data_IF_647758791641
#
_entry.id   IF_647758791641
#
_cell.length_a   1.000
_cell.length_b   1.000
_cell.length_c   1.000
_cell.angle_alpha   90.00
_cell.angle_beta   90.00
_cell.angle_gamma   90.00
#
_symmetry.space_group_name_H-M   'P 1'
#
loop_
_entity.id
_entity.type
_entity.pdbx_description
1 polymer ?
#
# COMPACT_ATOMS: atom_id res chain seq x y z
N UNK A 1 -3.62 -2.68 9.14
CA UNK A 1 -2.07 -3.87 8.96
C UNK A 1 -1.09 -2.82 9.79
N UNK A 2 -0.91 -1.33 9.01
CA UNK A 2 0.47 -0.62 9.72
C UNK A 2 1.12 -0.46 10.85
N UNK A 3 -0.44 -0.59 11.56
CA UNK A 3 -0.65 -0.51 13.05
C UNK A 3 0.08 -1.65 13.66
N UNK A 4 0.14 -2.68 13.23
CA UNK A 4 0.77 -4.00 13.90
C UNK A 4 2.17 -3.80 14.06
N UNK A 5 2.74 -3.61 12.56
CA UNK A 5 4.49 -3.10 12.85
C UNK A 5 4.58 -2.51 13.65
N UNK A 6 4.01 -1.46 14.08
CA UNK A 6 4.16 -0.81 15.72
C UNK A 6 4.51 -1.63 16.75
N UNK A 7 4.01 -2.88 16.64
CA UNK A 7 4.17 -3.68 18.32
C UNK A 7 5.86 -4.68 18.01
N UNK A 8 6.10 -4.30 16.95
CA UNK A 8 7.86 -5.20 16.49
C UNK A 8 8.54 -4.36 16.39
N UNK A 9 9.04 -3.72 18.01
CA UNK A 9 10.21 -2.82 17.78
C UNK A 9 11.53 -3.50 17.23
N UNK A 10 12.63 -2.76 16.57
CA UNK A 10 13.73 -3.88 16.09
C UNK A 10 13.22 -3.99 14.28
N UNK A 11 12.29 -4.38 14.00
CA UNK A 11 11.81 -5.07 12.62
C UNK A 11 12.26 -4.20 11.59
N UNK A 12 13.31 -4.93 10.82
CA UNK A 12 14.01 -4.50 9.94
C UNK A 12 14.21 -5.79 8.40
N UNK A 13 13.16 -5.48 7.63
CA UNK A 13 12.81 -6.15 6.64
C UNK A 13 13.77 -5.90 5.13
N UNK A 14 14.02 -6.09 4.55
CA UNK A 14 14.76 -5.91 3.26
C UNK A 14 13.37 -5.91 2.30
N UNK A 15 12.66 -7.07 2.76
CA UNK A 15 11.27 -6.80 1.80
C UNK A 15 10.24 -6.89 2.23
N UNK A 16 9.35 -6.14 2.20
CA UNK A 16 7.83 -7.32 2.77
C UNK A 16 6.75 -6.73 1.46
N UNK A 17 6.30 -7.94 1.68
CA UNK A 17 5.39 -8.46 0.33
C UNK A 17 4.14 -8.38 1.27
N UNK A 18 3.28 -7.57 0.84
CA UNK A 18 1.89 -7.54 1.37
C UNK A 18 0.91 -8.07 -0.19
N UNK A 19 0.29 -8.87 0.30
CA UNK A 19 -1.21 -9.40 -1.25
C UNK A 19 -2.23 -8.24 -0.74
N UNK A 20 -2.79 -7.53 -1.17
CA UNK A 20 -4.01 -7.05 -1.09
C UNK A 20 -5.25 -7.71 -0.63
N UNK A 21 -6.08 -7.10 -0.45
CA UNK A 21 -7.18 -7.36 -0.66
C UNK A 21 -8.24 -7.39 -1.93
N UNK A 22 -8.69 -8.67 -2.09
CA UNK A 22 -10.52 -9.04 -3.31
C UNK A 22 -10.83 -7.06 -3.72
N UNK A 23 -11.04 -6.31 -2.67
CA UNK A 23 -11.87 -4.71 -2.79
C UNK A 23 -11.14 -4.02 -2.51
N UNK A 24 -10.80 -3.33 -4.03
CA UNK A 24 -10.24 -1.90 -4.51
C UNK A 24 -10.19 -1.27 -3.89
N UNK A 25 -11.16 -0.74 -2.91
CA UNK A 25 -11.26 0.62 -1.50
C UNK A 25 -9.99 0.05 -0.26
N UNK A 26 -10.57 -0.79 0.09
CA UNK A 26 -9.32 -1.14 1.03
C UNK A 26 -7.84 -1.69 0.87
N UNK A 27 -7.72 -2.09 -0.39
CA UNK A 27 -6.69 -2.20 -0.97
C UNK A 27 -5.86 -0.98 -1.18
N UNK A 28 -6.25 -0.25 -1.82
CA UNK A 28 -5.76 1.30 -1.27
C UNK A 28 -5.40 1.43 -0.44
N UNK A 29 -6.15 2.06 0.50
CA UNK A 29 -5.89 2.46 2.04
C UNK A 29 -5.06 1.61 2.43
N UNK A 30 -4.69 0.44 2.71
CA UNK A 30 -4.23 -0.42 3.12
C UNK A 30 -2.78 -0.19 2.49
N UNK A 31 -2.42 0.35 1.18
CA UNK A 31 -1.24 0.37 0.70
C UNK A 31 -0.88 2.08 1.25
N UNK A 32 -1.98 2.77 1.25
CA UNK A 32 -1.59 4.10 1.65
C UNK A 32 -1.25 4.10 3.21
N UNK A 33 -1.97 3.13 3.87
CA UNK A 33 -1.65 3.62 5.40
C UNK A 33 -0.23 2.83 5.69
N UNK A 34 0.16 1.75 4.91
CA UNK A 34 1.58 1.17 4.82
C UNK A 34 2.77 2.18 4.57
N UNK A 35 2.56 2.78 3.70
CA UNK A 35 3.57 3.83 3.00
C UNK A 35 3.08 4.89 4.44
N UNK A 36 2.43 5.70 4.88
CA UNK A 36 2.63 6.81 5.55
C UNK A 36 3.13 6.44 6.87
N UNK A 37 2.43 5.47 7.22
CA UNK A 37 2.15 4.78 9.04
C UNK A 37 2.79 3.61 8.99
N UNK A 38 3.58 3.08 8.41
CA UNK A 38 4.56 1.79 8.85
C UNK A 38 6.36 2.15 8.96
N UNK A 39 7.01 1.51 9.43
CA UNK A 39 7.85 1.43 9.37
C UNK A 39 8.93 0.33 9.36
N UNK A 40 10.35 -0.10 9.51
CA UNK A 40 10.67 -1.67 9.53
C UNK A 40 10.99 -2.35 8.34
N UNK A 41 10.69 -1.44 7.01
CA UNK A 41 11.27 -2.60 5.70
C UNK A 41 11.73 -1.08 4.59
N UNK A 42 12.67 -1.81 3.97
CA UNK A 42 13.83 -1.08 2.79
C UNK A 42 13.08 -0.72 1.22
N UNK A 43 12.13 -2.46 1.57
CA UNK A 43 10.93 -2.08 0.41
C UNK A 43 9.84 -2.49 0.40
N UNK A 44 8.81 -2.25 -0.08
CA UNK A 44 7.31 -2.80 0.05
C UNK A 44 6.69 -3.27 -1.40
N UNK A 45 6.66 -4.24 -1.37
CA UNK A 45 6.09 -5.00 -2.53
C UNK A 45 4.97 -5.44 -2.62
N UNK A 46 3.96 -4.46 -2.39
CA UNK A 46 2.01 -4.19 -2.46
C UNK A 46 1.48 -5.20 -3.66
N UNK A 47 1.03 -5.82 -3.52
CA UNK A 47 0.10 -6.85 -4.64
C UNK A 47 -1.19 -6.82 -4.55
N UNK A 48 -1.94 -5.98 -5.53
CA UNK A 48 -3.80 -5.95 -5.92
C UNK A 48 -4.05 -6.62 -6.61
N UNK A 49 -5.18 -7.64 -6.43
CA UNK A 49 -5.40 -8.43 -6.90
C UNK A 49 -6.37 -7.87 -8.77
N UNK A 50 -6.31 -6.65 -8.47
CA UNK A 50 -7.19 -5.91 -10.16
C UNK A 50 -6.67 -4.80 -10.80
N UNK A 51 -6.53 -4.70 -11.17
CA UNK A 51 -5.77 -3.21 -12.18
C UNK A 51 -7.30 -2.07 -11.71
N UNK A 52 -8.33 -2.58 -11.17
CA UNK A 52 -9.22 -1.54 -10.55
C UNK A 52 -8.76 -0.42 -9.08
N UNK A 53 -7.69 -0.94 -8.64
CA UNK A 53 -7.29 -0.32 -7.73
C UNK A 53 -5.75 0.80 -7.96
N UNK A 54 -6.22 0.93 -9.48
CA UNK A 54 -5.53 2.43 -10.20
C UNK A 54 -6.79 2.77 -11.10
N UNK A 55 -8.06 2.08 -11.32
CA UNK A 55 -9.12 2.35 -12.58
C UNK A 55 -9.73 3.81 -11.96
N UNK A 56 -10.07 4.06 -10.75
CA UNK A 56 -10.44 5.32 -10.05
C UNK A 56 -9.61 6.06 -9.42
N UNK A 57 -8.54 7.08 -9.69
CA UNK A 57 -7.74 7.57 -8.65
C UNK A 57 -7.69 8.80 -8.29
N UNK A 58 -8.80 9.05 -7.42
CA UNK A 58 -8.90 9.95 -6.64
C UNK A 58 -10.00 10.25 -5.52
N UNK A 59 -9.58 10.03 -4.74
CA UNK A 59 -10.33 10.76 -3.34
C UNK A 59 -9.35 11.36 -2.55
N UNK A 60 -8.87 12.44 -2.80
CA UNK A 60 -8.29 13.87 -2.09
C UNK A 60 -6.81 12.87 -1.92
N UNK A 61 -5.66 12.83 -2.23
CA UNK A 61 -4.27 12.85 -1.59
C UNK A 61 -3.46 11.99 -1.35
N UNK A 62 -3.55 10.95 -2.60
CA UNK A 62 -2.16 10.53 -3.31
C UNK A 62 -1.86 10.98 -4.93
N UNK A 63 -1.30 12.07 -4.47
CA UNK A 63 -0.28 12.99 -6.13
C UNK A 63 0.85 11.30 -6.38
N UNK A 64 0.63 11.00 -7.61
CA UNK A 64 1.74 9.92 -7.07
C UNK A 64 2.95 10.71 -7.84
N UNK A 65 2.82 12.10 -7.05
CA UNK A 65 4.14 13.33 -6.30
C UNK A 65 4.13 12.54 -4.98
N UNK A 66 3.65 11.66 -4.79
CA UNK A 66 4.07 11.86 -2.88
C UNK A 66 5.02 11.00 -2.64
N UNK A 67 6.27 11.55 -3.60
CA UNK A 67 7.57 11.53 -2.83
C UNK A 67 7.58 12.31 -1.79
N UNK A 68 6.69 13.06 -1.79
CA UNK A 68 6.57 13.96 -0.30
C UNK A 68 6.35 13.65 0.90
N UNK A 69 5.65 12.78 0.67
CA UNK A 69 5.37 11.92 2.15
C UNK A 69 6.42 10.85 2.50
N UNK A 70 7.29 10.68 1.47
CA UNK A 70 8.84 9.75 1.95
C UNK A 70 9.86 10.88 2.20
N UNK A 71 9.49 11.94 1.59
CA UNK A 71 10.64 12.94 1.57
C UNK A 71 10.49 13.77 3.40
N UNK A 72 9.75 13.91 3.48
CA UNK A 72 8.51 14.67 4.55
C UNK A 72 9.49 13.36 5.68
N UNK A 73 9.60 12.11 5.32
CA UNK A 73 9.42 11.18 6.46
C UNK A 73 11.15 11.00 6.76
N UNK A 74 11.42 10.39 5.40
CA UNK A 74 12.86 9.65 5.40
C UNK A 74 14.10 11.02 4.86
N UNK A 75 13.45 12.28 4.77
CA UNK A 75 14.00 13.08 4.10
C UNK A 75 13.89 13.86 2.89
N UNK A 76 14.39 14.50 2.26
CA UNK A 76 14.31 15.36 0.45
C UNK A 76 15.18 14.62 -0.15
N UNK A 77 16.06 14.30 0.52
CA UNK A 77 17.49 13.23 -0.73
C UNK A 77 17.21 12.26 -0.69
N UNK A 78 15.55 11.46 -0.05
CA UNK A 78 15.74 9.86 -0.29
C UNK A 78 15.94 9.15 -1.53
N UNK A 79 14.76 9.96 -2.18
CA UNK A 79 14.22 10.05 -3.86
C UNK A 79 13.29 8.53 -4.11
N UNK A 80 12.58 8.26 -3.03
CA UNK A 80 12.54 7.05 -3.00
C UNK A 80 11.66 6.51 -4.04
N UNK A 81 12.28 5.49 -4.77
CA UNK A 81 11.86 4.79 -6.08
C UNK A 81 10.35 4.03 -5.83
N UNK A 82 9.39 4.99 -6.73
CA UNK A 82 8.06 4.11 -7.11
C UNK A 82 8.29 3.36 -8.35
N UNK A 83 7.43 2.13 -8.29
CA UNK A 83 7.47 1.52 -9.43
C UNK A 83 5.74 0.73 -9.34
N UNK A 84 5.45 0.61 -10.45
CA UNK A 84 4.45 0.13 -10.70
C UNK A 84 4.01 -1.23 -12.05
N UNK A 85 4.25 -2.28 -11.72
CA UNK A 85 4.08 -3.55 -12.82
C UNK A 85 2.62 -3.91 -12.68
N UNK A 86 2.34 -4.23 -14.10
CA UNK A 86 0.55 -4.83 -14.45
C UNK A 86 1.76 -6.69 -14.89
N UNK A 87 0.28 -7.36 -14.68
CA UNK A 87 0.48 -8.60 -14.96
C UNK A 87 -0.27 -8.28 -17.11
N UNK A 88 0.58 -9.20 -17.27
CA UNK A 88 0.38 -9.38 -18.85
C UNK A 88 -0.92 -10.26 -19.02
N UNK A 89 -1.30 -11.05 -18.20
CA UNK A 89 -2.23 -12.06 -18.00
C UNK A 89 -3.40 -12.02 -17.36
N UNK A 90 -4.67 -11.84 -17.76
CA UNK A 90 -6.08 -11.89 -16.61
C UNK A 90 -5.83 -12.67 -16.11
N UNK A 91 -6.43 -12.61 -14.74
CA UNK A 91 -6.88 -13.54 -13.82
C UNK A 91 -6.12 -14.93 -13.44
N UNK A 92 -4.58 -14.75 -13.79
CA UNK A 92 -3.48 -15.66 -13.42
C UNK A 92 -2.90 -15.60 -12.16
N UNK A 93 -3.45 -16.63 -11.40
CA UNK A 93 -2.67 -16.45 -10.04
C UNK A 93 -1.30 -16.18 -10.21
N UNK A 94 -0.50 -15.40 -9.15
CA UNK A 94 0.95 -15.29 -8.89
C UNK A 94 1.93 -14.19 -10.11
N UNK A 95 0.70 -14.00 -11.32
CA UNK A 95 1.25 -13.82 -12.71
C UNK A 95 2.41 -12.38 -12.56
N UNK A 96 1.78 -11.06 -11.64
CA UNK A 96 2.71 -9.73 -11.39
C UNK A 96 3.62 -10.43 -11.26
N UNK A 97 3.76 -11.48 -10.14
CA UNK A 97 5.27 -11.56 -9.37
C UNK A 97 6.09 -12.21 -10.31
N UNK A 98 5.76 -13.10 -11.20
CA UNK A 98 6.61 -13.17 -12.59
C UNK A 98 7.41 -12.26 -13.27
N UNK A 99 8.32 -12.21 -13.42
CA UNK A 99 8.80 -11.07 -14.32
C UNK A 99 8.94 -10.75 -15.97
N UNK A 100 8.14 -12.26 -16.23
CA UNK A 100 7.92 -12.48 -17.48
C UNK A 100 7.05 -12.03 -17.77
N UNK A 101 5.85 -12.43 -16.94
CA UNK A 101 4.09 -12.03 -17.08
C UNK A 101 4.25 -10.75 -16.58
N UNK A 102 4.90 -9.93 -16.76
CA UNK A 102 4.89 -8.63 -16.51
C UNK A 102 5.42 -7.00 -17.19
N UNK A 103 4.46 -6.20 -16.96
CA UNK A 103 4.82 -4.96 -17.50
C UNK A 103 5.31 -3.86 -16.66
N UNK A 104 6.03 -3.08 -16.79
CA UNK A 104 6.42 -1.69 -16.14
C UNK A 104 4.96 -0.91 -16.61
N UNK A 105 4.37 -0.19 -16.04
CA UNK A 105 3.18 0.50 -15.88
C UNK A 105 3.58 2.01 -15.61
N UNK A 106 2.98 2.84 -16.57
CA UNK A 106 3.02 4.38 -16.12
C UNK A 106 1.76 4.83 -15.71
N UNK A 107 1.14 5.13 -15.08
CA UNK A 107 0.21 6.21 -15.37
C UNK A 107 0.18 7.54 -15.71
N UNK A 108 0.22 7.59 -16.91
CA UNK A 108 0.19 9.14 -17.56
C UNK A 108 -0.96 10.24 -17.13
N UNK A 109 -0.24 11.18 -16.46
CA UNK A 109 -1.38 12.29 -16.50
C UNK A 109 -1.43 13.15 -17.88
N UNK A 110 -2.92 13.57 -17.54
CA UNK A 110 -3.51 14.05 -18.96
C UNK A 110 -3.04 15.13 -18.86
N UNK A 111 -2.78 15.71 -20.50
CA UNK A 111 -1.90 17.22 -20.22
C UNK A 111 -2.68 17.89 -20.61
N UNK A 112 -3.93 18.21 -20.73
CA UNK A 112 -5.08 19.09 -21.11
C UNK A 112 -5.83 19.46 -18.93
N UNK A 113 -5.92 20.43 -18.99
CA UNK A 113 -5.97 20.97 -17.81
C UNK A 113 -7.76 20.22 -17.38
N UNK A 114 -8.66 19.93 -18.02
CA UNK A 114 -9.81 19.58 -17.86
C UNK A 114 -10.16 18.02 -17.46
N UNK A 115 -9.05 17.60 -18.41
CA UNK A 115 -8.70 15.99 -18.08
C UNK A 115 -8.30 15.94 -16.55
N UNK A 116 -6.84 16.88 -16.25
CA UNK A 116 -6.27 16.77 -15.15
C UNK A 116 -7.47 17.09 -13.97
N UNK A 117 -7.84 17.54 -13.60
CA UNK A 117 -9.15 18.16 -12.93
C UNK A 117 -9.88 16.70 -12.89
N UNK A 118 -10.72 16.02 -14.08
CA UNK A 118 -11.17 14.77 -14.16
C UNK A 118 -10.42 13.81 -13.76
N UNK A 119 -9.47 13.94 -13.77
CA UNK A 119 -7.82 12.67 -13.82
C UNK A 119 -8.55 11.63 -12.40
N UNK A 120 -8.63 10.54 -12.41
CA UNK A 120 -9.13 9.68 -11.14
C UNK A 120 -10.06 9.97 -10.52
N UNK A 121 -11.02 10.76 -10.93
CA UNK A 121 -12.67 10.88 -10.64
C UNK A 121 -13.50 10.30 -11.72
N UNK A 122 -12.95 10.20 -13.01
CA UNK A 122 -13.48 9.22 -14.25
C UNK A 122 -12.59 8.01 -14.60
N UNK A 123 -13.33 6.91 -14.77
CA UNK A 123 -12.66 5.47 -14.83
C UNK A 123 -11.43 6.13 -15.67
N UNK A 124 -10.69 5.02 -15.53
CA UNK A 124 -9.52 4.72 -16.76
C UNK A 124 -10.42 3.63 -17.76
N UNK A 125 -11.52 3.91 -18.60
CA UNK A 125 -11.59 3.00 -19.86
C UNK A 125 -10.15 2.07 -20.57
N UNK A 126 -9.20 2.52 -20.53
CA UNK A 126 -7.62 1.45 -20.54
C UNK A 126 -8.00 0.45 -19.45
N UNK A 127 -7.97 0.64 -17.99
CA UNK A 127 -7.57 -0.22 -17.04
C UNK A 127 -8.59 -1.50 -16.99
N UNK A 128 -10.26 -0.51 -17.27
CA UNK A 128 -11.34 -1.00 -16.88
C UNK A 128 -11.95 -1.82 -17.67
N UNK A 129 -11.26 -1.59 -19.21
CA UNK A 129 -11.70 -2.34 -20.43
C UNK A 129 -12.10 -3.81 -19.79
N UNK A 130 -13.08 -4.29 -20.88
CA UNK A 130 -13.03 -6.39 -20.61
C UNK A 130 -11.78 -6.77 -20.78
N UNK A 131 -11.12 -7.78 -20.20
CA UNK A 131 -9.89 -8.30 -19.74
C UNK A 131 -8.56 -7.67 -19.46
N UNK A 132 -8.82 -6.37 -19.39
CA UNK A 132 -8.05 -5.51 -19.02
C UNK A 132 -8.36 -5.19 -16.76
N UNK A 133 -9.41 -5.13 -16.73
CA UNK A 133 -9.75 -5.02 -15.60
C UNK A 133 -9.28 -5.96 -14.37
N UNK A 134 -9.36 -7.29 -14.65
CA UNK A 134 -8.60 -8.60 -13.99
C UNK A 134 -7.07 -9.15 -13.95
N UNK A 135 -6.30 -7.86 -14.41
CA UNK A 135 -5.09 -7.76 -14.58
C UNK A 135 -4.66 -7.60 -12.89
N UNK A 136 -3.43 -8.31 -12.72
CA UNK A 136 -2.69 -7.84 -11.38
C UNK A 136 -1.98 -6.87 -11.15
N UNK A 137 -2.03 -5.85 -10.13
CA UNK A 137 -0.87 -5.15 -10.32
C UNK A 137 0.18 -4.97 -9.01
N UNK A 138 1.26 -5.03 -9.02
CA UNK A 138 2.69 -4.59 -7.74
C UNK A 138 2.64 -3.22 -8.10
N UNK A 139 2.69 -2.83 -7.08
CA UNK A 139 3.62 -1.57 -6.50
C UNK A 139 4.67 -1.47 -5.78
N UNK A 140 5.55 -1.29 -6.10
CA UNK A 140 7.12 -1.51 -5.33
C UNK A 140 7.45 -0.36 -4.80
N UNK A 141 7.67 0.59 -3.76
CA UNK A 141 8.26 1.34 -3.17
C UNK A 141 9.36 0.96 -2.49
N UNK A 142 10.51 1.87 -2.89
CA UNK A 142 12.04 1.39 -1.71
C UNK A 142 11.30 2.40 -1.02
N UNK A 143 13.03 2.70 -0.08
CA UNK A 143 13.68 3.66 1.03
C UNK A 143 14.55 4.12 0.20
N UNK A 144 14.93 5.76 0.20
CA UNK A 144 16.16 5.91 -0.15
C UNK A 144 17.57 5.27 0.81
N UNK A 145 18.76 5.10 -0.36
CA UNK A 145 19.38 4.97 0.46
C UNK A 145 20.21 6.14 1.37
N UNK A 146 20.38 5.37 2.78
CA UNK A 146 21.21 5.88 4.00
C UNK A 146 19.94 5.78 4.96
N UNK A 147 18.71 5.66 4.47
CA UNK A 147 17.26 6.10 5.40
C UNK A 147 17.50 4.66 6.14
N UNK A 148 17.34 5.07 7.83
CA UNK A 148 16.71 4.39 8.75
C UNK A 148 15.71 3.60 8.73
N UNK A 149 15.07 2.39 7.69
CA UNK A 149 13.89 2.17 7.88
C UNK A 149 13.17 1.23 9.82
N UNK A 150 14.22 1.32 10.54
CA UNK A 150 14.27 0.29 11.60
C UNK A 150 12.81 0.69 12.22
N UNK A 151 11.94 -0.17 12.86
CA UNK A 151 10.77 -0.18 13.71
C UNK A 151 11.33 0.13 14.90
N UNK A 152 11.22 2.03 15.37
CA UNK A 152 11.33 1.99 16.40
C UNK A 152 10.53 1.81 17.74
N UNK A 153 11.16 1.82 18.64
CA UNK A 153 10.33 1.56 19.74
C UNK A 153 9.89 2.82 20.27
N UNK A 154 10.22 4.07 20.15
CA UNK A 154 10.02 5.46 20.72
C UNK A 154 9.72 6.09 19.75
N UNK A 155 9.39 5.60 18.63
CA UNK A 155 8.07 5.96 17.18
C UNK A 155 7.31 6.64 17.52
N UNK A 156 6.63 7.79 16.77
CA UNK A 156 5.61 8.57 17.43
C UNK A 156 4.04 7.48 17.19
N UNK A 157 3.09 7.55 18.07
CA UNK A 157 1.96 7.16 17.70
C UNK A 157 0.82 7.49 16.41
N UNK A 158 0.54 6.51 15.74
CA UNK A 158 -0.34 7.20 14.17
C UNK A 158 -1.60 7.49 14.90
N UNK A 159 -2.60 7.56 13.65
CA UNK A 159 -4.01 8.05 14.20
C UNK A 159 -4.48 6.91 14.93
N UNK A 160 -4.71 5.88 14.17
CA UNK A 160 -4.76 3.93 14.63
C UNK A 160 -3.73 3.73 15.44
N UNK A 161 -3.12 3.69 16.57
CA UNK A 161 -2.33 3.05 16.95
C UNK A 161 -2.47 1.95 17.73
N UNK A 162 -2.03 0.73 17.92
CA UNK A 162 -2.84 -0.31 18.96
C UNK A 162 -2.17 0.19 20.11
N UNK A 163 -0.64 0.86 20.03
CA UNK A 163 0.39 0.62 21.73
C UNK A 163 -0.57 2.02 22.32
N UNK A 164 -1.67 2.41 21.87
CA UNK A 164 -2.17 3.52 22.70
C UNK A 164 -3.47 3.13 22.61
N UNK A 165 -4.22 2.19 21.57
CA UNK A 165 -5.34 1.55 21.58
C UNK A 165 -5.48 0.42 22.97
N UNK A 166 -4.37 -0.32 22.36
CA UNK A 166 -4.47 -1.52 23.46
C UNK A 166 -3.18 -1.53 24.13
N UNK A 167 -2.77 -0.64 25.43
CA UNK A 167 -1.44 -0.40 26.17
C UNK A 167 -1.42 -1.14 27.24
N UNK A 168 -0.17 -2.09 26.68
CA UNK A 168 0.80 -3.20 27.97
C UNK A 168 -0.09 -4.74 27.81
N UNK A 169 -1.04 -4.50 26.52
CA UNK A 169 -1.47 -6.14 26.34
C UNK A 169 -0.63 -6.89 25.67
N UNK A 170 -0.64 -7.80 25.75
CA UNK A 170 0.30 -8.93 25.60
C UNK A 170 -0.79 -9.14 23.35
N UNK A 171 -0.37 -9.88 22.73
CA UNK A 171 -0.63 -10.25 21.20
C UNK A 171 -2.00 -10.96 21.70
N UNK A 172 -2.07 -11.89 22.56
CA UNK A 172 -3.21 -13.30 22.56
C UNK A 172 -4.04 -12.20 22.89
N UNK A 173 -4.11 -11.27 24.04
CA UNK A 173 -5.34 -10.83 24.75
C UNK A 173 -5.84 -9.71 23.82
N UNK A 174 -4.80 -8.97 22.59
CA UNK A 174 -5.16 -7.83 21.57
C UNK A 174 -5.92 -9.08 20.66
N UNK A 175 -5.73 -10.07 20.39
CA UNK A 175 -6.24 -11.22 19.20
C UNK A 175 -7.66 -11.84 19.98
N UNK A 176 -7.84 -11.78 20.96
CA UNK A 176 -9.18 -12.13 21.97
C UNK A 176 -10.19 -11.04 21.72
N UNK A 177 -9.72 -9.59 22.05
CA UNK A 177 -10.57 -8.60 21.95
C UNK A 177 -10.59 -7.99 21.04
N UNK A 178 -9.93 -7.95 19.41
CA UNK A 178 -10.25 -7.70 18.41
C UNK A 178 -11.19 -8.44 17.07
N UNK A 179 -10.81 -9.97 17.67
CA UNK A 179 -11.13 -10.91 16.69
C UNK A 179 -12.22 -11.90 16.89
N UNK A 180 -11.13 -12.50 18.19
CA UNK A 180 -12.46 -13.55 18.58
C UNK A 180 -13.28 -13.12 19.77
N UNK A 181 -13.80 -12.30 20.33
CA UNK A 181 -14.48 -11.52 20.88
C UNK A 181 -15.85 -11.29 19.75
N UNK A 182 -15.73 -10.59 18.49
CA UNK A 182 -16.63 -10.59 17.63
C UNK A 182 -17.35 -11.65 17.37
N UNK A 183 -17.04 -12.62 17.29
CA UNK A 183 -17.82 -14.41 16.87
C UNK A 183 -18.08 -14.52 18.00
N UNK A 184 -18.18 -14.26 19.40
CA UNK A 184 -18.99 -15.22 20.53
C UNK A 184 -20.11 -14.12 20.99
N UNK A 185 -20.66 -13.02 19.86
CA UNK A 185 -21.71 -12.58 20.32
C UNK A 185 -23.15 -13.03 19.50
N UNK A 186 -22.64 -14.14 18.27
CA UNK A 186 -23.58 -14.45 17.35
C UNK A 186 -24.20 -16.02 17.47
N UNK A 187 -23.89 -16.43 18.98
CA UNK A 187 -24.26 -17.59 19.02
C UNK A 187 -25.48 -17.49 20.31
#
# INVERSE_FOLDING_TARGET
LASTLRLLPGLRLDILTVLGLRTKEVSYDTLNSLIRESCGWKELQYISHSSEVLGFAKLERLHFGDESILEDRDGALSRPPVAIYRSTVSDCPGSVINVNARARFEQKMPEDTAAQEAFGIAEDAGLMAYGERGKKIMIIVKRGAGVNYEQKKDSRFIQSDIRRDMPGKTWKEIRYECIDRIFVDDD
#
